data_IF_115995417746
#
_entry.id   IF_115995417746
#
_cell.length_a   1.000
_cell.length_b   1.000
_cell.length_c   1.000
_cell.angle_alpha   90.00
_cell.angle_beta   90.00
_cell.angle_gamma   90.00
#
_symmetry.space_group_name_H-M   'P 1'
#
loop_
_entity.id
_entity.type
_entity.pdbx_description
1 polymer ?
#
# COMPACT_ATOMS: atom_id res chain seq x y z
N UNK A 1 38.79 67.98 -10.14
CA UNK A 1 39.80 68.50 -9.80
C UNK A 1 40.93 67.29 -10.26
N UNK A 2 42.28 67.33 -11.00
CA UNK A 2 43.28 67.37 -11.59
C UNK A 2 43.85 65.99 -11.43
N UNK A 3 43.70 65.25 -12.54
CA UNK A 3 45.02 65.14 -13.53
C UNK A 3 46.01 64.24 -12.87
N UNK A 4 46.83 63.41 -13.58
CA UNK A 4 47.78 63.64 -14.67
C UNK A 4 47.97 61.81 -15.16
N UNK A 5 48.06 61.42 -16.38
CA UNK A 5 48.26 61.08 -17.43
C UNK A 5 50.04 60.71 -17.61
N UNK A 6 50.48 59.51 -17.59
CA UNK A 6 52.00 59.53 -18.49
C UNK A 6 52.12 58.09 -18.98
N UNK A 7 52.10 57.91 -20.04
CA UNK A 7 53.05 57.59 -20.82
C UNK A 7 54.40 56.17 -20.73
N UNK A 8 53.90 55.06 -21.28
CA UNK A 8 54.58 54.47 -22.85
C UNK A 8 56.42 54.53 -22.42
N UNK A 9 56.72 53.14 -22.83
CA UNK A 9 58.00 52.98 -23.94
C UNK A 9 57.76 51.47 -24.24
N UNK A 10 58.06 51.39 -25.58
CA UNK A 10 58.28 49.97 -26.26
C UNK A 10 60.34 49.85 -26.21
N UNK A 11 60.22 48.50 -25.86
CA UNK A 11 61.46 47.78 -26.30
C UNK A 11 61.18 46.52 -27.33
N UNK A 12 61.49 46.42 -28.17
CA UNK A 12 61.73 45.44 -29.08
C UNK A 12 63.05 44.38 -29.24
N UNK A 13 62.92 43.32 -29.38
CA UNK A 13 64.18 42.54 -29.62
C UNK A 13 64.08 41.28 -28.82
N UNK A 14 64.13 40.07 -30.01
CA UNK A 14 65.27 38.95 -30.08
C UNK A 14 64.20 37.46 -29.99
N UNK A 15 64.31 37.08 -30.96
CA UNK A 15 63.82 35.84 -31.44
C UNK A 15 65.16 34.94 -30.80
N UNK A 16 64.24 33.77 -29.88
CA UNK A 16 65.03 32.58 -29.91
C UNK A 16 64.46 31.12 -29.93
N UNK A 17 64.24 30.62 -31.14
CA UNK A 17 63.88 29.71 -31.37
C UNK A 17 64.26 28.50 -30.14
N UNK A 18 63.09 27.49 -29.54
CA UNK A 18 63.58 26.79 -29.08
C UNK A 18 62.20 25.64 -29.26
N UNK A 19 62.78 24.77 -29.82
CA UNK A 19 61.75 23.51 -30.20
C UNK A 19 62.04 22.21 -29.25
N UNK A 20 60.47 21.92 -28.89
CA UNK A 20 60.13 20.61 -28.39
C UNK A 20 59.63 20.32 -27.15
N UNK A 21 58.76 19.56 -27.36
CA UNK A 21 58.10 18.53 -26.24
C UNK A 21 56.64 19.38 -26.08
N UNK A 22 55.95 18.95 -26.69
CA UNK A 22 54.83 18.75 -26.56
C UNK A 22 54.46 17.34 -25.45
N UNK A 23 54.54 17.42 -24.46
CA UNK A 23 54.08 16.26 -23.50
C UNK A 23 52.66 16.67 -23.30
N UNK A 24 51.94 15.57 -24.02
CA UNK A 24 50.50 15.40 -23.68
C UNK A 24 50.59 14.94 -22.78
N UNK A 25 50.26 15.34 -21.54
CA UNK A 25 50.00 14.95 -20.15
C UNK A 25 48.15 14.57 -20.35
N UNK A 26 48.19 13.39 -21.11
CA UNK A 26 46.47 12.45 -20.99
C UNK A 26 46.46 12.69 -19.86
N UNK A 27 45.05 13.95 -19.65
CA UNK A 27 44.46 13.49 -18.34
C UNK A 27 43.75 12.45 -18.19
N UNK A 28 43.94 10.85 -17.90
CA UNK A 28 42.98 10.15 -18.11
C UNK A 28 42.24 10.49 -16.74
N UNK A 29 40.94 10.88 -17.00
CA UNK A 29 40.52 10.88 -15.95
C UNK A 29 40.22 9.54 -15.94
N UNK A 30 40.31 9.32 -14.48
CA UNK A 30 39.65 8.09 -14.04
C UNK A 30 38.28 8.21 -13.75
N UNK A 31 37.96 7.28 -14.61
CA UNK A 31 36.77 6.70 -14.81
C UNK A 31 36.10 6.24 -13.14
N UNK A 32 35.90 6.96 -12.30
CA UNK A 32 35.61 6.40 -10.99
C UNK A 32 34.27 5.77 -11.00
N UNK A 33 35.08 4.17 -11.84
CA UNK A 33 34.51 3.52 -11.15
C UNK A 33 33.56 3.19 -9.53
N UNK A 34 32.49 3.96 -9.51
CA UNK A 34 31.44 3.80 -8.61
C UNK A 34 31.08 2.15 -7.88
N UNK A 35 32.32 1.58 -7.26
CA UNK A 35 31.63 0.08 -6.96
C UNK A 35 30.86 0.46 -6.20
N UNK A 36 29.36 0.16 -6.71
CA UNK A 36 28.20 0.76 -5.62
C UNK A 36 28.38 -0.72 -4.98
N UNK A 37 28.75 -0.23 -3.59
CA UNK A 37 28.59 -0.86 -2.33
C UNK A 37 27.79 -1.90 -2.31
N UNK A 38 28.20 -3.51 -1.95
CA UNK A 38 27.06 -4.33 -1.87
C UNK A 38 26.50 -4.62 -0.88
N UNK A 39 26.65 -3.80 0.18
CA UNK A 39 25.25 -3.64 1.08
C UNK A 39 24.38 -2.04 0.83
N UNK A 40 24.79 -1.37 -0.22
CA UNK A 40 23.66 -0.32 -1.02
C UNK A 40 22.85 -1.08 -1.81
N UNK A 41 23.79 -1.43 -2.88
CA UNK A 41 22.56 -2.69 -3.88
C UNK A 41 21.93 -3.46 -3.69
N UNK A 42 22.23 -4.27 -1.96
CA UNK A 42 21.21 -5.17 -1.60
C UNK A 42 20.58 -4.68 -0.42
N UNK A 43 20.94 -3.28 0.00
CA UNK A 43 19.70 -2.51 1.37
C UNK A 43 18.83 -1.93 0.76
N UNK A 44 19.15 -1.51 -0.37
CA UNK A 44 17.98 -0.48 -1.05
C UNK A 44 16.78 -1.34 -1.65
N UNK A 45 15.91 -0.40 -1.97
CA UNK A 45 14.39 -0.45 -2.41
C UNK A 45 14.65 -0.88 -3.69
N UNK A 46 13.76 -2.16 -3.66
CA UNK A 46 13.19 -2.17 -5.82
C UNK A 46 12.96 -1.03 -6.07
N UNK A 47 13.69 -0.68 -7.26
CA UNK A 47 12.76 0.66 -7.93
C UNK A 47 11.72 0.33 -8.60
N UNK A 48 10.89 -0.39 -8.56
CA UNK A 48 9.93 -0.07 -8.45
C UNK A 48 8.67 -1.25 -6.98
N UNK A 49 7.99 -1.00 -6.30
CA UNK A 49 7.50 -1.34 -5.34
C UNK A 49 6.63 -2.24 -5.96
N UNK A 50 5.72 -1.84 -6.22
CA UNK A 50 4.31 -2.37 -6.51
C UNK A 50 3.85 -1.83 -8.44
N UNK A 51 3.12 -2.17 -8.99
CA UNK A 51 2.97 -1.58 -10.26
C UNK A 51 1.12 -1.64 -10.59
N UNK A 52 -0.19 -1.51 -11.02
CA UNK A 52 -1.20 -1.64 -11.25
C UNK A 52 -1.86 -0.81 -12.30
N UNK A 53 -2.72 -1.40 -13.33
CA UNK A 53 -3.69 -0.90 -14.65
C UNK A 53 -4.53 -0.55 -13.78
N UNK A 54 -4.68 0.51 -14.97
CA UNK A 54 -6.18 1.26 -14.78
C UNK A 54 -6.77 -0.16 -15.10
N UNK A 55 -8.81 0.13 -15.00
CA UNK A 55 -9.14 -0.87 -15.27
C UNK A 55 -9.73 -0.65 -17.01
N UNK A 56 -9.31 0.57 -17.78
CA UNK A 56 -9.25 0.14 -19.03
C UNK A 56 -7.93 0.20 -19.63
N UNK A 57 -6.96 -0.27 -18.81
CA UNK A 57 -5.43 -0.34 -19.74
C UNK A 57 -4.54 0.84 -19.74
N UNK A 58 -4.98 2.21 -20.20
CA UNK A 58 -4.53 3.19 -20.80
C UNK A 58 -3.15 3.43 -19.56
N UNK A 59 -3.82 3.44 -18.09
CA UNK A 59 -2.85 4.25 -17.93
C UNK A 59 -2.01 2.70 -16.67
N UNK A 60 -1.11 3.53 -16.06
CA UNK A 60 -0.14 2.63 -14.60
C UNK A 60 0.11 3.12 -13.48
N UNK A 61 -0.65 2.45 -12.44
CA UNK A 61 0.12 3.33 -11.16
C UNK A 61 1.25 2.78 -10.82
N UNK A 62 2.30 3.38 -10.02
CA UNK A 62 3.34 2.64 -9.72
C UNK A 62 3.96 3.43 -8.47
N UNK A 63 4.56 2.53 -7.51
CA UNK A 63 5.10 3.00 -6.55
C UNK A 63 7.01 2.94 -6.82
N UNK A 64 7.29 4.12 -6.94
CA UNK A 64 9.18 3.88 -7.34
C UNK A 64 9.69 4.51 -6.35
N UNK A 65 10.46 4.24 -6.03
CA UNK A 65 11.93 4.14 -4.73
C UNK A 65 12.79 6.03 -5.44
N UNK A 66 13.12 6.38 -4.24
CA UNK A 66 13.46 7.62 -4.34
C UNK A 66 14.20 7.83 -2.80
N UNK A 67 15.80 7.48 -3.21
CA UNK A 67 16.00 7.34 -1.74
C UNK A 67 15.75 6.08 -0.99
N UNK A 68 15.21 6.28 0.30
CA UNK A 68 14.46 4.97 1.20
C UNK A 68 12.92 4.75 1.23
N UNK A 69 12.17 5.55 -0.16
CA UNK A 69 10.70 5.81 0.51
C UNK A 69 10.51 5.23 -1.11
N UNK A 70 8.59 5.11 -1.06
CA UNK A 70 8.12 5.10 -2.57
C UNK A 70 7.19 5.87 -2.48
N UNK A 71 7.32 6.93 -3.83
CA UNK A 71 6.50 8.06 -4.28
C UNK A 71 5.94 7.02 -5.25
N UNK A 72 4.55 7.79 -5.13
CA UNK A 72 3.43 6.98 -6.36
C UNK A 72 3.68 8.36 -7.06
N UNK A 73 3.77 7.30 -9.16
CA UNK A 73 3.63 7.76 -10.25
C UNK A 73 2.79 7.39 -11.11
N UNK A 74 2.25 8.26 -11.89
CA UNK A 74 1.19 7.67 -12.63
C UNK A 74 2.08 7.49 -14.49
N UNK A 75 1.90 6.32 -14.98
CA UNK A 75 2.25 6.38 -16.13
C UNK A 75 1.12 6.89 -16.93
N UNK A 76 1.43 7.15 -18.52
CA UNK A 76 0.41 6.99 -19.60
C UNK A 76 1.25 6.45 -20.41
N UNK A 77 0.36 5.19 -20.75
CA UNK A 77 1.04 4.11 -21.60
C UNK A 77 1.35 4.27 -22.92
N UNK A 78 0.06 5.02 -23.67
CA UNK A 78 0.46 5.32 -24.99
C UNK A 78 1.38 6.51 -25.21
N UNK A 79 1.36 7.94 -24.53
CA UNK A 79 2.61 8.83 -24.21
C UNK A 79 3.96 8.18 -23.92
N UNK A 80 3.86 7.27 -23.10
CA UNK A 80 4.77 6.33 -22.19
C UNK A 80 5.79 7.52 -21.52
N UNK A 81 4.87 8.61 -20.91
CA UNK A 81 4.95 10.00 -20.08
C UNK A 81 4.37 9.38 -18.82
N UNK A 82 5.34 9.55 -17.61
CA UNK A 82 5.28 9.63 -16.24
C UNK A 82 4.98 11.26 -15.48
N UNK A 83 3.76 10.81 -14.74
CA UNK A 83 3.81 12.28 -13.65
C UNK A 83 3.85 11.64 -11.98
N UNK A 84 4.45 12.20 -11.17
CA UNK A 84 4.42 12.36 -9.85
C UNK A 84 3.58 13.02 -9.32
N UNK A 85 2.22 12.11 -8.75
CA UNK A 85 0.96 11.81 -8.48
C UNK A 85 1.53 12.23 -6.51
N UNK A 86 1.97 12.08 -5.83
CA UNK A 86 2.29 11.99 -4.31
C UNK A 86 3.93 11.51 -3.82
N UNK A 87 4.31 12.19 -3.39
CA UNK A 87 5.79 12.07 -2.51
C UNK A 87 4.99 11.54 -1.82
N UNK A 88 6.06 10.80 -0.60
CA UNK A 88 6.40 10.44 0.80
C UNK A 88 7.17 10.81 1.55
N UNK A 89 6.89 11.49 2.58
CA UNK A 89 7.85 11.76 3.59
C UNK A 89 8.72 10.65 4.49
N UNK A 90 9.71 10.00 4.01
CA UNK A 90 10.14 8.59 4.83
C UNK A 90 10.26 9.02 6.30
N UNK A 91 9.74 10.02 7.09
CA UNK A 91 10.13 9.80 8.17
C UNK A 91 9.04 10.23 9.06
N UNK A 92 7.91 10.41 8.35
CA UNK A 92 6.23 10.15 8.25
C UNK A 92 5.32 8.65 8.26
N UNK A 93 5.56 8.53 6.66
CA UNK A 93 5.06 7.54 6.37
C UNK A 93 5.50 6.72 5.00
N UNK A 94 5.92 5.78 4.58
CA UNK A 94 5.36 5.29 3.31
C UNK A 94 4.32 4.89 2.74
N UNK A 95 4.23 4.79 1.33
CA UNK A 95 3.01 3.83 0.32
C UNK A 95 3.27 2.69 0.82
N UNK A 96 2.63 1.51 0.36
CA UNK A 96 2.47 0.09 1.07
C UNK A 96 2.53 -0.30 -0.52
N UNK A 97 1.12 0.13 -1.00
CA UNK A 97 0.59 -0.25 -2.41
C UNK A 97 -0.48 0.87 -3.01
N UNK A 98 -0.78 0.94 -4.02
CA UNK A 98 -1.94 1.80 -4.60
C UNK A 98 -2.75 0.69 -5.63
N UNK A 99 -3.59 1.35 -6.04
CA UNK A 99 -4.86 0.75 -7.09
C UNK A 99 -5.57 1.89 -7.38
N UNK A 100 -6.05 1.29 -8.94
CA UNK A 100 -7.26 1.79 -9.67
C UNK A 100 -8.77 1.75 -8.92
N UNK A 101 -9.48 2.49 -8.00
CA UNK A 101 -10.39 2.42 -7.81
C UNK A 101 -11.69 2.45 -9.20
N UNK A 102 -11.31 3.33 -9.97
CA UNK A 102 -12.13 3.76 -11.21
C UNK A 102 -10.76 4.13 -12.23
N UNK A 103 -11.30 4.53 -13.66
CA UNK A 103 -10.36 5.26 -14.60
C UNK A 103 -9.67 6.36 -13.78
N UNK A 104 -10.21 7.24 -13.81
CA UNK A 104 -10.00 8.56 -12.54
C UNK A 104 -9.34 8.63 -11.08
N UNK A 105 -9.36 7.93 -10.58
CA UNK A 105 -9.62 7.52 -8.94
C UNK A 105 -8.75 6.43 -8.26
N UNK A 106 -7.60 6.76 -7.53
CA UNK A 106 -6.22 5.89 -7.47
C UNK A 106 -6.81 6.00 -5.68
N UNK A 107 -6.60 4.40 -4.92
CA UNK A 107 -6.36 4.68 -3.76
C UNK A 107 -5.30 4.16 -3.51
N UNK A 108 -4.43 4.61 -2.26
CA UNK A 108 -3.26 3.85 -1.68
C UNK A 108 -3.50 4.36 -0.50
N UNK A 109 -2.22 2.46 -0.05
CA UNK A 109 -1.79 2.49 1.16
C UNK A 109 -1.26 3.32 1.55
N UNK A 110 -1.43 3.83 2.90
CA UNK A 110 0.29 4.57 3.37
C UNK A 110 0.17 3.50 4.94
N UNK A 111 1.62 3.48 5.19
CA UNK A 111 1.96 2.71 6.28
C UNK A 111 2.98 3.54 7.07
N UNK A 112 2.88 4.01 8.63
CA UNK A 112 3.67 4.50 9.28
C UNK A 112 3.84 3.34 10.83
N UNK A 113 5.42 4.01 11.59
CA UNK A 113 4.94 2.88 12.77
C UNK A 113 4.53 4.00 13.54
N UNK A 114 4.19 3.21 15.07
CA UNK A 114 3.52 3.95 15.88
C UNK A 114 4.08 3.38 16.99
N UNK A 115 4.06 4.58 18.20
CA UNK A 115 4.29 4.09 19.33
C UNK A 115 2.85 3.39 20.39
N UNK A 116 2.72 1.96 20.85
CA UNK A 116 2.33 1.80 21.22
C UNK A 116 2.34 2.07 23.15
N UNK A 117 1.26 2.66 23.74
CA UNK A 117 0.93 3.02 24.99
C UNK A 117 1.08 1.70 25.94
N UNK A 118 1.43 1.79 26.81
CA UNK A 118 1.32 0.95 28.14
C UNK A 118 -0.09 0.54 27.95
N UNK A 119 -0.68 -0.73 28.17
CA UNK A 119 -1.73 -1.33 28.27
C UNK A 119 -2.61 -1.60 26.72
N UNK A 120 -1.73 -1.03 25.76
CA UNK A 120 -2.71 -1.20 24.50
C UNK A 120 -2.54 -2.26 24.03
N UNK A 121 -1.91 -3.32 24.31
CA UNK A 121 -1.48 -4.88 24.15
C UNK A 121 -2.97 -5.10 23.73
N UNK A 122 -2.63 -5.88 22.41
CA UNK A 122 -3.86 -6.79 22.10
C UNK A 122 -3.21 -8.63 21.17
N UNK A 123 -4.16 -9.06 21.35
CA UNK A 123 -4.10 -10.01 20.63
C UNK A 123 -3.73 -10.12 19.25
N UNK A 124 -2.60 -10.95 18.66
CA UNK A 124 -2.28 -10.99 17.21
C UNK A 124 -1.64 -9.79 16.69
N UNK A 125 -1.21 -8.86 17.55
CA UNK A 125 -0.16 -7.98 16.96
C UNK A 125 0.99 -8.07 16.80
N UNK A 126 1.99 -7.79 15.66
CA UNK A 126 3.15 -7.88 15.26
C UNK A 126 3.38 -6.80 16.12
N UNK A 127 5.12 -6.91 17.23
CA UNK A 127 5.59 -5.98 17.68
C UNK A 127 7.13 -5.97 16.80
N UNK A 128 7.58 -4.59 17.19
CA UNK A 128 9.03 -4.56 16.77
C UNK A 128 9.35 -4.39 18.07
N UNK A 129 11.10 -4.93 18.58
CA UNK A 129 11.03 -4.96 19.56
C UNK A 129 11.28 -3.83 20.60
N UNK A 130 11.27 -2.62 20.07
CA UNK A 130 11.64 -1.21 20.43
C UNK A 130 9.54 -0.92 21.02
N UNK A 131 9.07 -1.54 20.87
CA UNK A 131 7.53 -1.20 21.48
C UNK A 131 6.45 -0.53 20.32
N UNK A 132 7.10 -0.48 18.75
CA UNK A 132 6.56 0.32 17.99
C UNK A 132 5.80 -0.86 17.17
N UNK A 133 4.26 -0.49 16.61
CA UNK A 133 3.65 -0.72 15.49
C UNK A 133 3.35 -0.23 14.20
N UNK A 134 3.02 -1.12 13.07
CA UNK A 134 2.33 -0.05 12.04
C UNK A 134 1.43 -0.16 11.96
N UNK A 135 1.00 1.35 11.45
CA UNK A 135 -0.39 1.51 11.41
C UNK A 135 -0.84 2.02 10.03
N UNK A 136 -1.78 1.49 9.19
CA UNK A 136 -2.32 1.64 8.18
C UNK A 136 -2.76 2.76 8.19
N UNK A 137 -3.22 3.43 6.79
CA UNK A 137 -4.64 4.52 6.15
C UNK A 137 -4.31 4.16 4.94
N UNK A 138 -5.89 4.70 4.37
CA UNK A 138 -5.96 5.37 2.98
C UNK A 138 -6.33 6.35 3.07
N UNK A 139 -5.73 7.02 1.90
CA UNK A 139 -5.83 7.86 0.96
C UNK A 139 -6.05 7.84 -0.76
N UNK A 140 -7.33 8.24 -1.12
CA UNK A 140 -7.41 8.46 -2.19
C UNK A 140 -6.82 9.92 -3.07
N UNK A 141 -6.49 9.78 -4.27
CA UNK A 141 -5.75 10.92 -5.17
C UNK A 141 -6.70 10.51 -6.74
N UNK A 142 -6.81 11.80 -7.64
CA UNK A 142 -7.25 12.09 -8.80
C UNK A 142 -6.00 11.91 -9.65
N UNK A 143 -6.48 10.95 -10.84
CA UNK A 143 -5.20 11.22 -11.84
C UNK A 143 -4.35 11.63 -12.85
N UNK A 144 -5.15 13.52 -11.75
CA UNK A 144 -4.43 14.66 -12.00
C UNK A 144 -3.63 15.14 -11.20
N UNK A 145 -3.48 14.27 -10.07
CA UNK A 145 -2.80 14.66 -8.95
C UNK A 145 -4.11 15.59 -8.01
N UNK A 146 -4.85 15.95 -8.14
CA UNK A 146 -5.84 16.66 -7.05
C UNK A 146 -6.48 15.76 -6.40
N UNK A 147 -7.23 16.64 -5.51
CA UNK A 147 -8.33 16.14 -4.65
C UNK A 147 -7.78 14.98 -3.95
N UNK A 148 -6.57 15.20 -3.02
CA UNK A 148 -6.09 13.83 -2.08
C UNK A 148 -6.60 14.19 -0.62
N UNK A 149 -7.34 12.92 -0.86
CA UNK A 149 -8.26 12.70 0.45
C UNK A 149 -8.11 11.37 1.61
N UNK A 150 -7.59 11.74 2.83
CA UNK A 150 -7.93 10.74 3.47
C UNK A 150 -9.59 10.23 4.28
N UNK A 151 -9.55 8.77 3.16
CA UNK A 151 -10.37 8.11 3.47
C UNK A 151 -11.48 7.90 4.64
N UNK A 152 -10.64 7.42 5.50
CA UNK A 152 -10.91 6.99 7.31
C UNK A 152 -10.45 7.92 8.09
N UNK A 153 -11.56 8.75 7.97
CA UNK A 153 -11.11 9.85 9.31
C UNK A 153 -11.13 9.31 10.73
N UNK A 154 -10.53 9.54 11.60
CA UNK A 154 -10.32 9.77 12.73
C UNK A 154 -11.66 9.94 13.40
N UNK A 155 -11.88 9.04 14.68
CA UNK A 155 -13.16 8.76 14.92
C UNK A 155 -13.40 8.28 16.53
N UNK A 156 -13.39 8.68 17.36
CA UNK A 156 -13.16 8.15 18.66
C UNK A 156 -14.13 8.92 20.18
N UNK A 157 -14.49 8.02 20.83
CA UNK A 157 -15.63 8.30 21.61
C UNK A 157 -16.72 7.16 21.66
N UNK A 158 -18.18 8.22 22.05
CA UNK A 158 -19.46 7.49 22.22
C UNK A 158 -20.05 7.49 20.71
N UNK A 159 -20.14 6.82 20.03
CA UNK A 159 -21.68 6.82 18.43
C UNK A 159 -22.75 7.64 19.04
N UNK A 160 -23.73 7.94 18.53
CA UNK A 160 -24.66 8.23 18.80
C UNK A 160 -25.78 7.25 19.08
N UNK A 161 -25.47 6.23 19.58
CA UNK A 161 -25.91 5.03 20.18
C UNK A 161 -25.33 4.61 21.58
N UNK A 162 -24.33 5.83 22.43
CA UNK A 162 -23.91 5.53 23.69
C UNK A 162 -22.51 4.36 23.19
N UNK A 163 -22.63 3.58 21.94
CA UNK A 163 -21.13 2.78 21.64
C UNK A 163 -20.01 3.74 21.49
N UNK A 164 -18.83 2.85 22.06
CA UNK A 164 -17.51 3.06 22.03
C UNK A 164 -17.15 2.39 20.12
N UNK A 165 -16.87 4.11 19.56
CA UNK A 165 -16.16 3.96 18.38
C UNK A 165 -14.61 4.12 18.25
N UNK A 166 -13.44 3.23 18.25
CA UNK A 166 -12.30 3.30 17.89
C UNK A 166 -11.85 3.69 16.85
N UNK A 167 -10.39 4.30 16.44
CA UNK A 167 -10.13 4.65 15.33
C UNK A 167 -8.84 3.34 14.97
N UNK A 168 -9.34 3.00 13.77
CA UNK A 168 -8.38 1.64 13.99
C UNK A 168 -7.03 1.72 13.55
N UNK A 169 -6.12 1.04 13.83
CA UNK A 169 -5.04 1.21 13.95
C UNK A 169 -4.52 0.68 12.03
N UNK A 170 -5.55 -0.46 11.64
CA UNK A 170 -5.27 -1.22 10.23
C UNK A 170 -6.44 -0.54 9.20
N UNK A 171 -6.37 -0.09 8.21
CA UNK A 171 -7.58 1.28 7.77
C UNK A 171 -7.73 0.73 6.06
N UNK A 172 -6.39 -0.48 5.50
CA UNK A 172 -6.38 -0.33 4.11
C UNK A 172 -6.96 -1.72 3.82
N UNK A 173 -7.90 -2.48 4.51
CA UNK A 173 -8.56 -3.70 4.10
C UNK A 173 -9.62 -3.62 3.49
N UNK A 174 -9.24 -3.80 1.68
CA UNK A 174 -10.18 -3.92 1.37
C UNK A 174 -11.08 -5.18 0.75
N UNK A 175 -12.36 -4.84 0.88
CA UNK A 175 -12.72 -6.09 1.07
C UNK A 175 -13.12 -6.46 -0.51
N UNK A 176 -13.68 -5.24 -1.29
CA UNK A 176 -14.07 -5.81 -2.30
C UNK A 176 -13.88 -4.08 -3.46
N UNK A 177 -13.44 -3.67 -4.48
CA UNK A 177 -13.03 -2.57 -5.26
C UNK A 177 -14.85 -2.31 -5.99
N UNK A 178 -15.56 -3.17 -5.57
CA UNK A 178 -16.94 -2.68 -6.39
C UNK A 178 -17.04 -1.87 -7.65
N UNK A 179 -16.59 -2.49 -8.62
CA UNK A 179 -15.76 -2.47 -9.76
C UNK A 179 -17.64 -2.11 -10.35
N UNK A 180 -18.68 -2.21 -10.32
CA UNK A 180 -19.92 -1.60 -10.91
C UNK A 180 -20.01 -0.08 -10.04
N UNK A 181 -20.02 -0.43 -9.18
CA UNK A 181 -19.63 1.60 -8.39
C UNK A 181 -18.63 2.30 -8.40
N UNK A 182 -19.28 3.02 -9.45
CA UNK A 182 -17.68 4.13 -9.38
C UNK A 182 -16.83 5.17 -8.11
N UNK A 183 -18.11 5.23 -7.26
CA UNK A 183 -17.77 5.83 -6.01
C UNK A 183 -17.48 5.33 -4.70
N UNK A 184 -17.33 3.97 -4.62
CA UNK A 184 -18.06 3.42 -3.51
C UNK A 184 -16.85 2.06 -3.26
N UNK A 185 -16.28 1.84 -2.52
CA UNK A 185 -15.18 0.62 -2.32
C UNK A 185 -15.89 -0.19 -0.68
N UNK A 186 -15.61 -1.38 -0.59
CA UNK A 186 -15.61 -2.03 0.67
C UNK A 186 -14.88 -2.33 1.45
N UNK A 187 -14.56 -2.21 2.55
CA UNK A 187 -13.67 -2.34 3.74
C UNK A 187 -13.98 -2.56 4.42
N UNK A 188 -12.92 -3.09 5.90
CA UNK A 188 -13.47 -3.66 7.05
C UNK A 188 -12.37 -2.92 7.60
N UNK A 189 -13.12 -2.77 8.79
CA UNK A 189 -12.51 -1.87 9.99
C UNK A 189 -12.92 -2.22 11.44
N UNK A 190 -12.18 -2.64 12.22
CA UNK A 190 -12.39 -3.00 13.68
C UNK A 190 -12.33 -1.50 14.68
N UNK A 191 -13.59 -0.59 14.45
CA UNK A 191 -13.94 0.24 14.81
C UNK A 191 -15.24 0.10 15.95
N UNK A 192 -15.96 -1.46 15.92
CA UNK A 192 -17.23 -0.83 16.97
C UNK A 192 -16.53 -2.41 18.19
N UNK A 193 -15.34 -3.19 17.49
CA UNK A 193 -14.77 -4.30 18.41
C UNK A 193 -13.40 -4.06 18.10
N UNK A 194 -12.41 -4.12 18.80
CA UNK A 194 -10.74 -4.13 19.01
C UNK A 194 -10.25 -5.45 17.82
N UNK A 195 -10.90 -6.69 17.80
CA UNK A 195 -10.64 -7.54 17.42
C UNK A 195 -11.11 -7.68 15.60
N UNK A 196 -12.88 -7.92 16.25
CA UNK A 196 -13.29 -8.50 14.63
C UNK A 196 -13.81 -7.31 13.92
N UNK A 197 -13.36 -7.33 12.44
CA UNK A 197 -13.44 -6.24 11.85
C UNK A 197 -15.38 -6.21 11.42
N UNK A 198 -16.07 -4.88 11.51
CA UNK A 198 -17.25 -4.95 10.63
C UNK A 198 -16.89 -4.61 9.21
N UNK A 199 -17.99 -4.53 8.24
CA UNK A 199 -17.79 -4.18 6.69
C UNK A 199 -19.03 -2.55 6.52
N UNK A 200 -18.29 -1.91 5.76
CA UNK A 200 -18.07 -0.25 5.49
C UNK A 200 -18.46 -0.40 4.07
N UNK A 201 -19.61 0.03 3.58
CA UNK A 201 -19.13 0.77 2.06
C UNK A 201 -18.52 2.41 2.47
N UNK A 202 -17.50 2.51 1.86
CA UNK A 202 -16.98 4.01 1.90
C UNK A 202 -16.71 4.90 0.62
N UNK A 203 -17.15 6.25 0.76
CA UNK A 203 -17.23 6.65 -0.59
C UNK A 203 -15.76 7.19 -1.07
N UNK A 204 -15.38 7.15 -1.96
CA UNK A 204 -13.76 7.48 -1.97
C UNK A 204 -13.82 9.10 -2.66
N UNK A 205 -14.68 9.91 -2.70
CA UNK A 205 -14.67 11.32 -3.53
C UNK A 205 -15.06 12.12 -2.01
N UNK A 206 -15.66 11.68 -0.78
CA UNK A 206 -16.31 12.28 0.60
C UNK A 206 -16.33 11.64 1.37
N UNK A 207 -15.46 10.71 1.60
CA UNK A 207 -15.43 9.60 2.74
C UNK A 207 -16.40 9.58 4.04
N UNK A 208 -17.62 9.60 3.38
CA UNK A 208 -19.02 8.78 3.75
C UNK A 208 -18.44 7.36 3.38
N UNK A 209 -18.98 6.90 5.46
CA UNK A 209 -18.61 5.78 5.36
C UNK A 209 -20.28 5.38 6.16
N UNK A 210 -20.58 4.13 5.41
CA UNK A 210 -21.90 3.74 6.49
C UNK A 210 -21.78 2.41 6.79
N UNK A 211 -22.36 1.43 7.38
CA UNK A 211 -21.76 -0.06 8.06
C UNK A 211 -22.61 -0.81 7.17
N UNK A 212 -22.18 -1.51 6.24
CA UNK A 212 -23.05 -2.97 5.85
C UNK A 212 -23.24 -4.28 6.50
N UNK A 213 -22.11 -4.77 7.28
CA UNK A 213 -22.04 -5.67 8.00
C UNK A 213 -21.68 -5.65 9.47
N UNK A 214 -21.94 -5.95 10.71
CA UNK A 214 -22.03 -5.81 11.70
C UNK A 214 -20.63 -6.58 12.07
N UNK A 215 -19.40 -6.60 12.83
CA UNK A 215 -18.62 -7.56 13.41
C UNK A 215 -19.11 -8.59 13.83
N UNK A 216 -18.76 -9.86 14.05
CA UNK A 216 -19.42 -11.18 14.33
C UNK A 216 -18.01 -12.00 15.08
N UNK A 217 -17.78 -12.11 15.97
CA UNK A 217 -16.59 -13.15 17.00
C UNK A 217 -16.35 -13.99 16.35
N UNK A 218 -15.09 -14.04 16.29
CA UNK A 218 -14.33 -15.25 15.14
C UNK A 218 -14.17 -14.63 13.49
N UNK A 219 -14.53 -13.79 13.34
CA UNK A 219 -14.24 -13.13 12.07
C UNK A 219 -12.99 -12.92 12.16
N UNK A 220 -12.07 -12.55 11.10
CA UNK A 220 -11.32 -11.55 11.23
C UNK A 220 -11.14 -11.11 9.50
N UNK A 221 -12.07 -11.87 9.34
CA UNK A 221 -11.56 -11.84 7.55
C UNK A 221 -13.10 -11.96 6.58
N UNK A 222 -13.45 -10.81 6.26
CA UNK A 222 -15.09 -10.49 5.52
C UNK A 222 -14.32 -10.73 3.77
N UNK A 223 -15.32 -11.51 2.96
CA UNK A 223 -14.94 -11.83 1.21
C UNK A 223 -16.11 -10.93 0.82
N UNK A 224 -16.19 -10.78 -0.46
CA UNK A 224 -17.53 -10.25 -0.99
C UNK A 224 -16.98 -10.83 -2.28
N UNK A 225 -18.11 -10.54 -3.68
CA UNK A 225 -17.94 -11.23 -4.86
C UNK A 225 -17.69 -9.86 -5.71
N UNK A 226 -17.12 -9.86 -6.86
CA UNK A 226 -16.68 -8.72 -8.03
C UNK A 226 -17.77 -7.61 -7.43
N UNK A 227 -18.83 -7.91 -7.51
CA UNK A 227 -20.24 -7.30 -7.36
C UNK A 227 -20.13 -6.24 -5.88
N UNK A 228 -19.57 -6.86 -5.37
CA UNK A 228 -19.30 -6.40 -3.78
C UNK A 228 -20.55 -6.72 -2.85
N UNK A 229 -21.29 -8.06 -3.21
CA UNK A 229 -22.25 -8.51 -2.62
C UNK A 229 -20.82 -9.50 -0.81
N UNK A 230 -20.94 -9.61 0.26
CA UNK A 230 -20.09 -10.54 1.02
C UNK A 230 -21.19 -11.67 1.01
N UNK A 231 -19.87 -12.18 0.87
CA UNK A 231 -20.64 -14.05 0.75
C UNK A 231 -19.73 -14.73 1.87
N UNK A 232 -18.64 -14.64 2.48
CA UNK A 232 -18.53 -15.47 3.44
C UNK A 232 -17.50 -14.18 4.74
N UNK A 233 -17.53 -14.81 5.54
CA UNK A 233 -16.44 -14.34 6.63
C UNK A 233 -15.88 -15.49 7.66
N UNK A 234 -14.32 -15.24 7.64
CA UNK A 234 -13.75 -16.59 8.20
C UNK A 234 -12.27 -15.59 9.70
N UNK A 235 -12.39 -16.45 10.06
CA UNK A 235 -10.97 -16.57 11.50
C UNK A 235 -11.14 -17.57 12.65
N UNK A 236 -11.09 -17.24 13.73
CA UNK A 236 -10.83 -17.72 14.85
C UNK A 236 -11.16 -17.45 15.70
N UNK A 237 -11.93 -18.14 17.15
CA UNK A 237 -12.61 -17.60 18.35
C UNK A 237 -11.56 -17.56 19.43
N UNK A 238 -11.03 -16.39 19.91
CA UNK A 238 -10.26 -16.29 20.89
C UNK A 238 -10.69 -16.28 22.16
N UNK A 239 -9.88 -16.72 23.55
CA UNK A 239 -8.69 -17.33 22.78
C UNK A 239 -8.04 -19.18 22.65
N UNK A 240 -9.24 -19.71 22.39
CA UNK A 240 -9.32 -21.25 21.79
C UNK A 240 -8.42 -21.25 21.22
N UNK A 241 -8.36 -20.67 19.43
CA UNK A 241 -8.09 -20.33 18.84
C UNK A 241 -8.60 -21.30 17.43
N UNK A 242 -9.87 -21.98 17.87
CA UNK A 242 -10.66 -22.37 17.06
C UNK A 242 -11.63 -21.76 15.80
N UNK A 243 -11.11 -22.19 14.56
CA UNK A 243 -11.08 -22.18 13.37
C UNK A 243 -12.76 -21.23 13.13
N UNK A 244 -13.08 -20.52 12.33
CA UNK A 244 -14.60 -20.24 12.22
C UNK A 244 -14.78 -19.94 10.63
N UNK A 245 -15.59 -20.42 10.05
CA UNK A 245 -16.07 -19.61 9.06
C UNK A 245 -17.41 -19.93 8.40
N UNK A 246 -17.60 -18.73 8.19
CA UNK A 246 -19.78 -18.50 7.34
C UNK A 246 -19.91 -18.17 6.21
N UNK A 247 -21.20 -18.36 6.09
CA UNK A 247 -21.85 -18.02 4.61
C UNK A 247 -22.16 -17.10 4.96
N UNK A 248 -22.42 -15.83 4.30
CA UNK A 248 -23.06 -14.23 4.30
C UNK A 248 -24.59 -14.67 3.29
N UNK A 249 -25.63 -14.27 3.60
CA UNK A 249 -26.84 -14.26 3.07
C UNK A 249 -27.50 -13.02 3.50
N UNK A 250 -27.49 -11.57 3.33
CA UNK A 250 -28.06 -10.48 3.21
C UNK A 250 -27.30 -9.73 4.72
N UNK A 251 -28.35 -9.90 6.07
CA UNK A 251 -28.24 -9.85 7.21
C UNK A 251 -27.56 -10.21 8.07
N UNK A 252 -27.99 -12.27 7.56
CA UNK A 252 -27.48 -12.99 8.56
C UNK A 252 -25.99 -13.67 8.06
N UNK A 253 -25.49 -14.64 8.97
CA UNK A 253 -24.36 -15.11 8.43
C UNK A 253 -24.73 -16.78 9.16
N UNK A 254 -24.42 -17.70 8.37
CA UNK A 254 -24.46 -19.33 8.94
C UNK A 254 -23.26 -20.02 8.92
N UNK A 255 -22.85 -20.44 10.22
CA UNK A 255 -21.39 -21.19 10.61
C UNK A 255 -21.48 -22.41 8.96
N UNK A 256 -20.40 -22.59 9.04
CA UNK A 256 -19.83 -23.50 7.71
C UNK A 256 -18.73 -24.52 8.45
N UNK A 257 -19.70 -25.94 8.06
CA UNK A 257 -18.27 -26.88 8.40
C UNK A 257 -17.32 -27.21 7.70
N UNK A 258 -16.29 -26.40 7.79
CA UNK A 258 -15.03 -26.41 7.46
C UNK A 258 -13.80 -27.56 8.12
N UNK A 259 -14.69 -28.37 8.54
CA UNK A 259 -13.56 -29.85 9.08
C UNK A 259 -13.22 -30.29 8.03
N UNK A 260 -13.53 -30.69 7.01
CA UNK A 260 -13.38 -31.09 5.70
C UNK A 260 -11.84 -30.75 4.99
N UNK A 261 -12.32 -29.30 5.06
CA UNK A 261 -11.57 -28.27 4.53
C UNK A 261 -9.87 -27.90 5.20
N UNK A 262 -9.54 -28.06 6.09
CA UNK A 262 -7.89 -28.39 6.96
C UNK A 262 -7.08 -29.56 7.61
N UNK A 263 -6.25 -29.74 7.21
CA UNK A 263 -5.46 -30.47 8.09
C UNK A 263 -5.41 -29.83 9.53
N UNK A 264 -4.84 -31.21 10.43
CA UNK A 264 -4.76 -31.31 11.63
C UNK A 264 -4.53 -29.66 12.04
N UNK A 265 -3.48 -29.01 11.67
CA UNK A 265 -2.84 -27.89 12.02
C UNK A 265 -2.55 -27.11 11.33
N UNK A 266 -3.69 -26.89 10.03
CA UNK A 266 -3.79 -25.72 9.15
C UNK A 266 -4.96 -25.17 8.52
N UNK A 267 -5.26 -24.15 9.21
CA UNK A 267 -6.92 -23.62 8.61
C UNK A 267 -7.04 -23.68 7.26
N UNK A 268 -7.99 -23.51 6.41
CA UNK A 268 -8.39 -23.03 4.63
C UNK A 268 -8.25 -21.61 5.42
N UNK A 269 -7.39 -21.10 4.05
CA UNK A 269 -7.35 -19.47 3.44
C UNK A 269 -8.33 -19.25 2.46
N UNK A 270 -9.15 -18.54 2.11
CA UNK A 270 -9.51 -17.75 1.17
C UNK A 270 -9.17 -17.14 0.36
N UNK A 271 -8.97 -17.21 -0.54
CA UNK A 271 -8.11 -16.41 -1.95
C UNK A 271 -9.34 -15.60 -2.50
N UNK A 272 -10.69 -15.66 -2.92
CA UNK A 272 -11.47 -15.33 -3.49
C UNK A 272 -12.29 -16.11 -4.52
N UNK A 273 -13.06 -15.44 -5.14
CA UNK A 273 -14.63 -15.98 -6.01
C UNK A 273 -14.39 -16.11 -7.46
N UNK A 274 -14.75 -16.82 -8.13
CA UNK A 274 -14.68 -17.09 -9.38
C UNK A 274 -15.52 -15.58 -10.21
N UNK A 275 -15.40 -15.74 -11.56
CA UNK A 275 -16.21 -14.63 -11.56
C UNK A 275 -17.61 -14.31 -11.83
N UNK A 276 -18.18 -15.52 -12.12
CA UNK A 276 -19.78 -15.64 -11.72
C UNK A 276 -20.07 -15.41 -10.25
N UNK A 277 -19.37 -15.98 -9.33
CA UNK A 277 -19.51 -15.40 -7.99
C UNK A 277 -20.22 -16.78 -6.88
N UNK A 278 -20.72 -17.99 -7.87
CA UNK A 278 -21.09 -19.23 -7.33
C UNK A 278 -19.79 -20.08 -6.64
N UNK A 279 -18.80 -20.12 -7.11
CA UNK A 279 -17.76 -21.03 -6.56
C UNK A 279 -16.63 -20.19 -6.09
N UNK A 280 -16.18 -20.78 -5.14
CA UNK A 280 -14.79 -20.09 -3.71
C UNK A 280 -13.58 -20.69 -4.02
N UNK A 281 -12.27 -20.10 -4.31
CA UNK A 281 -10.90 -20.23 -4.33
C UNK A 281 -10.50 -20.31 -2.88
N UNK A 282 -9.82 -21.34 -2.38
CA UNK A 282 -9.70 -21.60 -0.98
C UNK A 282 -7.88 -22.43 -1.40
N UNK A 283 -7.50 -22.22 -0.34
CA UNK A 283 -5.81 -22.86 0.23
C UNK A 283 -6.14 -23.41 1.24
N UNK A 284 -6.19 -25.03 1.00
CA UNK A 284 -6.09 -25.49 1.73
C UNK A 284 -5.47 -26.80 1.39
N UNK A 285 -5.37 -28.13 2.89
CA UNK A 285 -4.16 -29.16 2.51
C UNK A 285 -5.44 -30.45 2.22
N UNK A 286 -6.83 -30.14 2.13
CA UNK A 286 -7.39 -31.05 2.29
C UNK A 286 -6.90 -32.90 2.66
N UNK A 287 -6.05 -32.40 4.05
CA UNK A 287 -5.21 -33.80 4.54
C UNK A 287 -4.02 -34.27 4.14
N UNK A 288 -3.87 -33.41 2.94
CA UNK A 288 -2.69 -33.75 2.20
C UNK A 288 -1.15 -33.01 2.92
N UNK A 289 0.30 -33.33 2.71
CA UNK A 289 1.24 -33.03 3.17
C UNK A 289 1.30 -31.27 2.43
N UNK A 290 1.13 -31.12 1.54
CA UNK A 290 1.00 -29.49 0.89
C UNK A 290 -0.63 -29.22 0.35
N UNK A 291 -0.24 -27.46 0.70
CA UNK A 291 -1.39 -27.29 0.58
C UNK A 291 -1.74 -26.88 -0.94
N UNK A 292 -2.81 -26.94 -1.65
CA UNK A 292 -3.00 -26.70 -2.79
C UNK A 292 -4.21 -25.52 -3.13
N UNK A 293 -4.64 -24.76 -4.07
CA UNK A 293 -5.41 -24.02 -4.35
C UNK A 293 -6.66 -25.24 -4.68
N UNK A 294 -7.72 -24.55 -4.52
CA UNK A 294 -9.28 -25.58 -4.77
C UNK A 294 -10.03 -25.04 -5.07
N UNK A 295 -11.13 -25.13 -5.67
CA UNK A 295 -12.69 -24.86 -6.14
C UNK A 295 -13.74 -25.17 -5.30
N UNK A 296 -14.29 -24.37 -4.74
CA UNK A 296 -15.27 -24.97 -4.03
C UNK A 296 -16.60 -24.67 -4.17
N UNK A 297 -18.03 -25.27 -4.85
CA UNK A 297 -19.36 -24.94 -5.11
C UNK A 297 -20.02 -24.77 -3.56
#
# INVERSE_FOLDING_TARGET
MNIILTKSQIFVGASFFFACCNFFAGFTAAQENSSSDPAQIYGSLPAIGDIELSPDGSKAVMLIAKGNTYHVVLLDIAKSKTKLLMAANPEEFTYNWCQFANNTRIVCSMGSFIELKAGQIGIGRRYYEDGRTVATRLIAVDIDGKNVLQLVKPKTGQSGTGRLVWNPRIQDNVVSWMRDDKKNILIQLAREDRLYPSVYKLNIYNNKISRVKKFRPGVFQWLADSKGNLRNGYGATLPSGQYRAYTVSGANASEMDVSSLGGKNRAPSFAGYIENGESVLIFADLGKDKRGLHEID
#
